data_IF_192420835799
#
_entry.id   IF_192420835799
#
_cell.length_a   1.000
_cell.length_b   1.000
_cell.length_c   1.000
_cell.angle_alpha   90.00
_cell.angle_beta   90.00
_cell.angle_gamma   90.00
#
_symmetry.space_group_name_H-M   'P 1'
#
loop_
_entity.id
_entity.type
_entity.pdbx_description
1 polymer ?
#
# COMPACT_ATOMS: atom_id res chain seq x y z
N UNK A 1 -15.08 23.36 -36.02
CA UNK A 1 -14.40 23.53 -34.65
C UNK A 1 -15.29 23.00 -33.80
N UNK A 2 -14.51 22.31 -33.12
CA UNK A 2 -15.05 20.76 -32.09
C UNK A 2 -14.42 21.10 -31.31
N UNK A 3 -14.75 21.10 -30.10
CA UNK A 3 -13.53 21.16 -28.98
C UNK A 3 -12.80 20.40 -28.52
N UNK A 4 -11.35 21.18 -28.05
CA UNK A 4 -10.19 20.42 -27.13
C UNK A 4 -10.88 19.89 -26.27
N UNK A 5 -10.68 18.49 -25.99
CA UNK A 5 -10.99 18.02 -24.94
C UNK A 5 -9.89 18.40 -23.35
N UNK A 6 -10.35 19.25 -22.97
CA UNK A 6 -9.37 19.83 -21.38
C UNK A 6 -9.50 18.93 -20.77
N UNK A 7 -8.05 18.11 -20.76
CA UNK A 7 -7.44 17.08 -19.38
C UNK A 7 -7.32 17.70 -18.61
N UNK A 8 -8.18 18.09 -17.80
CA UNK A 8 -8.09 18.47 -16.68
C UNK A 8 -7.16 17.42 -15.46
N UNK A 9 -6.39 17.74 -14.67
CA UNK A 9 -5.65 16.40 -14.19
C UNK A 9 -6.59 16.41 -13.32
N UNK A 10 -6.48 14.91 -13.68
CA UNK A 10 -7.12 13.81 -12.35
C UNK A 10 -6.79 14.15 -11.10
N UNK A 11 -7.06 14.67 -10.18
CA UNK A 11 -6.88 14.44 -8.34
C UNK A 11 -6.94 13.06 -8.25
N UNK A 12 -5.65 12.09 -7.88
CA UNK A 12 -6.11 10.95 -7.63
C UNK A 12 -5.71 10.94 -6.08
N UNK A 13 -7.44 10.54 -5.29
CA UNK A 13 -7.59 10.24 -4.24
C UNK A 13 -6.47 9.19 -3.86
N UNK A 14 -5.27 9.56 -2.46
CA UNK A 14 -4.79 8.34 -2.11
C UNK A 14 -5.78 7.46 -1.42
N UNK A 15 -5.88 6.57 -1.39
CA UNK A 15 -6.45 5.57 -0.25
C UNK A 15 -6.12 5.03 1.08
N UNK A 16 -6.27 4.61 2.23
CA UNK A 16 -4.77 4.19 2.62
C UNK A 16 -5.06 2.35 2.29
N UNK A 17 -4.84 2.01 1.29
CA UNK A 17 -5.21 0.95 0.88
C UNK A 17 -4.20 0.82 -0.17
N UNK A 18 -3.31 -0.59 -0.09
CA UNK A 18 -2.56 -1.18 -1.84
C UNK A 18 -2.30 -2.19 -2.03
N UNK A 19 -2.95 -2.26 -3.11
CA UNK A 19 -2.81 -3.95 -3.81
C UNK A 19 -1.80 -4.13 -4.37
N UNK A 20 -1.54 -4.87 -4.04
CA UNK A 20 0.12 -6.09 -4.65
C UNK A 20 -0.10 -6.78 -5.85
N UNK A 21 -1.53 -7.15 -6.27
CA UNK A 21 -1.70 -8.29 -7.01
C UNK A 21 -0.81 -7.53 -8.74
N UNK A 22 -1.67 -6.13 -8.99
CA UNK A 22 -1.06 -5.75 -10.39
C UNK A 22 0.50 -4.86 -10.41
N UNK A 23 1.21 -5.70 -9.24
CA UNK A 23 3.03 -4.99 -9.02
C UNK A 23 3.84 -6.11 -9.26
N UNK A 24 5.12 -5.93 -10.12
CA UNK A 24 6.02 -7.15 -9.90
C UNK A 24 6.99 -7.02 -8.90
N UNK A 25 7.35 -8.43 -8.05
CA UNK A 25 7.92 -8.50 -6.88
C UNK A 25 9.53 -7.38 -6.54
N UNK A 26 9.73 -6.87 -8.22
CA UNK A 26 11.50 -6.18 -7.73
C UNK A 26 10.47 -4.54 -7.59
N UNK A 27 9.48 -4.59 -7.86
CA UNK A 27 8.90 -2.39 -7.71
C UNK A 27 8.82 -2.68 -6.30
N UNK A 28 8.41 -3.71 -5.25
CA UNK A 28 7.75 -3.28 -3.95
C UNK A 28 8.67 -2.90 -3.20
N UNK A 29 10.01 -2.74 -3.43
CA UNK A 29 11.17 -2.62 -2.44
C UNK A 29 11.08 -0.85 -2.75
N UNK A 30 10.47 -0.48 -3.73
CA UNK A 30 10.42 1.40 -4.04
C UNK A 30 8.84 1.47 -3.38
N UNK A 31 8.11 1.08 -3.97
CA UNK A 31 6.74 0.85 -3.98
C UNK A 31 5.95 1.13 -3.00
N UNK A 32 6.15 0.39 -1.60
CA UNK A 32 5.88 0.38 -0.49
C UNK A 32 6.39 1.58 0.23
N UNK A 33 7.60 2.31 0.53
CA UNK A 33 8.08 3.32 1.24
C UNK A 33 7.14 4.62 0.42
N UNK A 34 7.09 4.41 -0.87
CA UNK A 34 6.81 5.57 -1.61
C UNK A 34 5.19 5.49 -0.99
N UNK A 35 4.66 5.06 -1.21
CA UNK A 35 3.14 4.74 -0.82
C UNK A 35 2.82 5.14 0.81
N UNK A 36 3.68 4.42 1.50
CA UNK A 36 4.18 4.77 2.80
C UNK A 36 4.06 6.65 3.44
N UNK A 37 5.10 7.08 2.58
CA UNK A 37 4.99 8.51 2.36
C UNK A 37 3.78 9.68 1.63
N UNK A 38 3.19 8.99 0.58
CA UNK A 38 1.78 9.42 0.47
C UNK A 38 0.38 9.66 1.45
N UNK A 39 0.74 8.27 2.09
CA UNK A 39 -0.43 8.10 2.94
C UNK A 39 -0.14 9.10 4.10
N UNK A 40 1.41 9.08 4.71
CA UNK A 40 1.86 10.50 5.46
C UNK A 40 1.39 11.84 5.17
N UNK A 41 1.63 12.19 3.90
CA UNK A 41 1.53 13.28 3.17
C UNK A 41 -0.49 13.80 3.58
N UNK A 42 -0.93 12.88 3.37
CA UNK A 42 -2.22 12.94 3.63
C UNK A 42 -3.28 12.19 4.88
N UNK A 43 -2.48 12.20 5.98
CA UNK A 43 -2.44 12.00 7.63
C UNK A 43 -3.25 10.42 7.92
N UNK A 44 -2.92 9.58 6.83
CA UNK A 44 -3.53 8.37 6.73
C UNK A 44 -2.37 7.54 7.23
N UNK A 45 -2.67 7.10 8.40
CA UNK A 45 -1.54 6.62 9.62
C UNK A 45 -1.72 4.88 9.91
N UNK A 46 -3.06 4.49 9.12
CA UNK A 46 -3.38 2.94 9.53
C UNK A 46 -3.55 2.69 7.74
N UNK A 47 -2.49 1.85 7.34
CA UNK A 47 -2.50 1.60 5.92
C UNK A 47 -2.33 0.07 5.39
N UNK A 48 -3.86 -0.44 4.76
CA UNK A 48 -4.47 -1.91 4.21
C UNK A 48 -3.31 -2.20 2.89
N UNK A 49 -2.21 -3.17 3.01
CA UNK A 49 -1.32 -3.60 2.05
C UNK A 49 -2.17 -4.96 1.82
N UNK A 50 -2.35 -5.24 0.58
CA UNK A 50 -3.36 -6.18 0.12
C UNK A 50 -2.49 -7.20 -0.66
N UNK A 51 -1.50 -8.20 -0.08
CA UNK A 51 -0.66 -9.13 -0.89
C UNK A 51 -1.48 -10.65 -1.79
N UNK A 52 -2.37 -10.57 -1.44
CA UNK A 52 -2.96 -11.97 -1.97
C UNK A 52 -2.81 -13.19 -0.55
N UNK A 53 -3.02 -14.61 -0.83
CA UNK A 53 -3.19 -15.33 -0.10
C UNK A 53 -2.15 -16.36 -0.40
N UNK A 54 -2.10 -16.36 -1.54
CA UNK A 54 -0.68 -17.40 -2.51
C UNK A 54 0.13 -18.50 -1.26
N UNK A 55 1.31 -18.51 -1.32
CA UNK A 55 2.20 -19.38 -0.50
C UNK A 55 3.23 -18.54 0.21
N UNK A 56 2.99 -17.38 0.71
CA UNK A 56 2.95 -16.36 1.59
C UNK A 56 4.61 -15.52 1.16
N UNK A 57 5.18 -15.42 -0.21
CA UNK A 57 5.85 -14.92 -0.41
C UNK A 57 5.79 -13.09 -0.81
N UNK A 58 4.99 -12.72 -0.95
CA UNK A 58 4.75 -11.62 -0.64
C UNK A 58 4.15 -11.04 0.63
N UNK A 59 3.95 -11.98 1.18
CA UNK A 59 3.42 -11.33 2.61
C UNK A 59 4.70 -11.36 3.27
N UNK A 60 5.89 -12.34 2.96
CA UNK A 60 6.97 -11.98 3.59
C UNK A 60 7.67 -11.23 3.25
N UNK A 61 8.03 -10.54 1.99
CA UNK A 61 8.72 -9.08 0.94
C UNK A 61 7.84 -8.15 2.27
N UNK A 62 6.57 -8.21 2.29
CA UNK A 62 5.65 -6.98 2.42
C UNK A 62 6.11 -6.72 4.25
N UNK A 63 6.28 -7.70 5.07
CA UNK A 63 6.43 -7.74 6.28
C UNK A 63 7.95 -7.84 6.51
N UNK A 64 9.27 -7.97 5.85
CA UNK A 64 10.49 -7.07 5.79
C UNK A 64 10.63 -5.61 5.45
N UNK A 65 9.57 -5.09 4.55
CA UNK A 65 10.25 -3.68 4.08
C UNK A 65 9.20 -3.09 5.61
N UNK A 66 8.39 -3.76 5.53
CA UNK A 66 7.64 -2.75 6.91
C UNK A 66 8.62 -2.92 8.38
N UNK A 67 9.56 -3.78 8.51
CA UNK A 67 10.03 -4.11 9.64
C UNK A 67 11.47 -3.06 9.59
N UNK A 68 11.74 -2.48 8.14
CA UNK A 68 12.99 -2.01 8.11
C UNK A 68 12.47 -0.57 7.98
N UNK A 69 11.57 -0.15 7.66
CA UNK A 69 10.71 1.59 7.32
C UNK A 69 10.45 2.22 8.51
N UNK A 70 11.45 3.22 9.03
CA UNK A 70 11.50 3.73 10.03
C UNK A 70 10.37 4.88 10.71
N UNK A 71 8.76 5.05 9.62
CA UNK A 71 7.89 5.27 9.45
C UNK A 71 6.77 4.88 9.85
N UNK A 72 7.24 3.50 9.98
CA UNK A 72 6.42 2.31 10.69
C UNK A 72 6.55 2.13 11.92
N UNK A 73 5.03 2.19 12.89
CA UNK A 73 5.09 2.25 13.98
C UNK A 73 5.11 0.80 14.49
N UNK A 74 3.42 0.26 13.72
CA UNK A 74 3.50 -1.43 14.25
C UNK A 74 3.18 -2.06 13.03
N UNK A 75 2.95 -2.91 12.47
CA UNK A 75 2.34 -3.75 11.86
C UNK A 75 1.67 -5.83 12.04
N UNK A 76 0.58 -5.91 11.71
CA UNK A 76 0.05 -7.42 11.73
C UNK A 76 -0.99 -7.69 10.95
N UNK A 77 -0.87 -8.89 10.51
CA UNK A 77 -1.79 -9.87 9.32
C UNK A 77 -3.26 -9.08 9.71
N UNK A 78 -4.27 -8.93 8.54
CA UNK A 78 -5.63 -8.18 8.92
C UNK A 78 -6.72 -9.53 9.42
N UNK A 79 -7.35 -8.71 10.15
CA UNK A 79 -8.81 -9.58 10.83
C UNK A 79 -9.35 -10.66 9.77
N UNK A 80 -10.60 -11.08 9.75
CA UNK A 80 -11.10 -11.83 8.87
C UNK A 80 -12.03 -10.95 7.37
N UNK A 81 -12.18 -9.88 8.58
CA UNK A 81 -13.58 -8.73 7.51
C UNK A 81 -12.22 -7.79 7.02
N UNK A 82 -11.17 -7.59 7.02
CA UNK A 82 -10.26 -6.76 6.42
C UNK A 82 -9.46 -8.02 5.31
N UNK A 83 -9.41 -9.48 5.15
CA UNK A 83 -8.73 -9.95 4.08
C UNK A 83 -7.77 -11.12 4.37
N UNK A 84 -7.71 -10.97 6.11
CA UNK A 84 -7.36 -12.15 6.93
C UNK A 84 -5.61 -12.25 6.50
N UNK A 85 -5.62 -13.38 6.61
CA UNK A 85 -3.98 -13.43 6.02
C UNK A 85 -2.69 -13.17 4.86
N UNK A 86 -4.41 -12.82 3.83
CA UNK A 86 -3.88 -11.98 2.30
C UNK A 86 -3.62 -10.79 2.30
N UNK A 87 -4.15 -10.02 3.82
CA UNK A 87 -3.67 -8.42 3.74
C UNK A 87 -2.68 -8.33 5.27
N UNK A 88 -1.81 -6.86 4.90
CA UNK A 88 -1.26 -6.63 6.61
C UNK A 88 -2.01 -5.21 7.09
N UNK A 89 -1.70 -5.09 8.01
CA UNK A 89 -2.15 -3.68 8.66
C UNK A 89 -0.97 -3.45 9.26
N UNK A 90 -0.76 -1.88 8.29
CA UNK A 90 0.23 -1.00 9.02
C UNK A 90 0.09 0.08 9.77
N UNK A 91 0.60 0.14 11.06
CA UNK A 91 0.35 2.02 11.61
C UNK A 91 1.84 2.57 11.39
N UNK A 92 1.37 3.68 11.26
CA UNK A 92 2.59 5.09 11.11
C UNK A 92 2.51 5.91 11.71
N UNK A 93 3.53 6.46 11.72
CA UNK A 93 4.37 7.82 13.00
C UNK A 93 5.16 8.97 12.27
#
# INVERSE_FOLDING_TARGET
MTESADQDPVEFVISPELDLHTFRPSDLGELIPDYIGLCLEKELTRVRIIHGKGIGTLRETVHALLKKNPRVERFQLADQTEGGWGATIAWLK
#
